data_IF_774004647271
#
_entry.id   IF_774004647271
#
_cell.length_a   1.000
_cell.length_b   1.000
_cell.length_c   1.000
_cell.angle_alpha   90.00
_cell.angle_beta   90.00
_cell.angle_gamma   90.00
#
_symmetry.space_group_name_H-M   'P 1'
#
loop_
_entity.id
_entity.type
_entity.pdbx_description
1 polymer ?
#
# COMPACT_ATOMS: atom_id res chain seq x y z
N UNK A 1 7.30 4.75 -22.91
CA UNK A 1 7.74 3.51 -21.39
C UNK A 1 8.16 4.48 -20.56
N UNK A 2 7.23 5.17 -19.73
CA UNK A 2 7.74 5.77 -18.56
C UNK A 2 7.68 5.03 -17.73
N UNK A 3 9.16 4.98 -16.87
CA UNK A 3 9.79 4.30 -15.85
C UNK A 3 9.43 5.16 -14.83
N UNK A 4 8.64 4.74 -14.03
CA UNK A 4 8.11 5.44 -12.79
C UNK A 4 8.73 5.00 -11.44
N UNK A 5 9.59 6.09 -10.85
CA UNK A 5 10.08 5.67 -9.61
C UNK A 5 9.11 5.26 -8.66
N UNK A 6 9.59 4.34 -8.01
CA UNK A 6 9.37 3.62 -7.03
C UNK A 6 8.49 4.14 -5.87
N UNK A 7 9.51 5.42 -5.31
CA UNK A 7 8.88 6.13 -4.22
C UNK A 7 7.74 7.04 -4.86
N UNK A 8 7.80 7.33 -6.31
CA UNK A 8 6.47 8.09 -6.64
C UNK A 8 5.13 6.98 -6.48
N UNK A 9 5.32 6.37 -6.73
CA UNK A 9 4.46 5.03 -6.76
C UNK A 9 3.72 5.34 -5.27
N UNK A 10 4.64 5.01 -4.72
CA UNK A 10 3.83 5.04 -2.94
C UNK A 10 3.17 6.31 -2.91
N UNK A 11 3.37 7.64 -3.28
CA UNK A 11 2.54 8.68 -2.98
C UNK A 11 0.96 8.35 -3.33
N UNK A 12 0.53 7.72 -4.47
CA UNK A 12 -0.51 7.17 -5.14
C UNK A 12 -1.73 6.86 -3.97
N UNK A 13 -1.33 6.32 -2.79
CA UNK A 13 -2.39 6.22 -2.03
C UNK A 13 -2.33 7.01 -1.16
N UNK A 14 -3.67 7.37 -1.43
CA UNK A 14 -4.53 8.58 -0.70
C UNK A 14 -5.44 8.14 0.37
N UNK A 15 -5.46 6.40 0.83
CA UNK A 15 -6.23 6.38 2.08
C UNK A 15 -7.42 5.68 1.84
N UNK A 16 -7.79 5.79 0.91
CA UNK A 16 -9.34 5.82 0.60
C UNK A 16 -10.24 4.16 1.17
N UNK A 17 -9.44 3.53 1.12
CA UNK A 17 -9.87 2.29 1.61
C UNK A 17 -10.24 0.85 0.51
N UNK A 18 -10.59 1.68 -0.15
CA UNK A 18 -11.15 0.55 -1.55
C UNK A 18 -10.15 -0.68 -1.80
N UNK A 19 -9.08 -0.41 -1.72
CA UNK A 19 -8.22 -1.73 -1.59
C UNK A 19 -8.23 -2.56 -0.38
N UNK A 20 -9.08 -2.42 0.27
CA UNK A 20 -9.43 -2.99 1.52
C UNK A 20 -10.07 -4.48 1.24
N UNK A 21 -11.70 -4.20 0.75
CA UNK A 21 -12.70 -5.23 0.19
C UNK A 21 -11.65 -6.42 -0.65
N UNK A 22 -11.28 -5.57 -1.92
CA UNK A 22 -10.54 -6.64 -2.34
C UNK A 22 -9.23 -7.48 -2.34
N UNK A 23 -8.34 -7.04 -0.81
CA UNK A 23 -7.55 -7.80 -0.23
C UNK A 23 -8.01 -8.99 0.34
N UNK A 24 -7.65 -9.98 -0.09
CA UNK A 24 -8.04 -11.72 0.67
C UNK A 24 -7.41 -11.48 2.01
N UNK A 25 -5.91 -10.94 2.36
CA UNK A 25 -5.83 -11.16 3.07
C UNK A 25 -6.14 -10.41 4.61
N UNK A 26 -6.96 -8.99 4.49
CA UNK A 26 -7.31 -8.20 5.35
C UNK A 26 -8.58 -8.86 5.34
N UNK A 27 -9.95 -9.52 4.30
CA UNK A 27 -10.89 -9.93 4.36
C UNK A 27 -10.41 -11.20 5.85
N UNK A 28 -9.75 -11.69 5.65
CA UNK A 28 -9.10 -13.14 6.43
C UNK A 28 -9.21 -12.90 7.88
N UNK A 29 -7.97 -11.85 8.01
CA UNK A 29 -7.04 -10.97 9.52
C UNK A 29 -8.01 -10.18 9.85
N UNK A 30 -8.71 -9.03 9.89
CA UNK A 30 -8.98 -7.71 9.52
C UNK A 30 -7.80 -7.30 9.96
N UNK A 31 -6.33 -7.69 9.26
CA UNK A 31 -4.94 -6.75 9.74
C UNK A 31 -5.09 -5.66 8.62
N UNK A 32 -5.18 -4.65 8.78
CA UNK A 32 -4.81 -3.28 7.42
C UNK A 32 -3.45 -3.30 7.30
N UNK A 33 -2.52 -3.49 8.56
CA UNK A 33 -0.91 -3.77 8.01
C UNK A 33 -0.19 -4.93 7.10
N UNK A 34 -1.59 -5.70 6.85
CA UNK A 34 -1.16 -7.04 5.90
C UNK A 34 -1.78 -6.49 4.55
N UNK A 35 -2.53 -5.92 4.27
CA UNK A 35 -3.28 -5.17 3.60
C UNK A 35 -1.86 -4.39 2.56
N UNK A 36 -2.74 -4.01 0.84
CA UNK A 36 -1.91 -3.63 -0.20
C UNK A 36 -1.73 -1.92 0.66
N UNK A 37 -2.24 -1.37 1.01
CA UNK A 37 -2.13 -0.04 1.39
C UNK A 37 -0.97 -0.36 3.00
N UNK A 38 -1.19 -1.28 3.69
CA UNK A 38 -0.27 -1.45 5.07
C UNK A 38 1.41 -1.85 4.34
N UNK A 39 1.37 -2.40 3.35
CA UNK A 39 2.62 -2.96 2.52
C UNK A 39 3.31 -1.43 1.81
N UNK A 40 2.11 -0.81 1.07
CA UNK A 40 2.57 0.65 0.34
C UNK A 40 3.57 1.44 1.56
N UNK A 41 2.65 1.68 2.47
CA UNK A 41 3.03 2.37 3.78
C UNK A 41 4.81 1.95 4.52
N UNK A 42 4.81 0.50 4.09
CA UNK A 42 6.01 -0.24 4.91
C UNK A 42 7.39 0.12 4.11
N UNK A 43 6.71 -0.02 2.62
CA UNK A 43 7.86 0.61 1.44
C UNK A 43 8.35 1.69 1.38
N UNK A 44 7.17 2.76 1.82
CA UNK A 44 7.25 4.38 1.83
C UNK A 44 8.60 4.70 3.25
N UNK A 45 7.77 3.54 4.48
CA UNK A 45 8.79 4.10 5.39
C UNK A 45 10.16 3.73 5.48
N UNK A 46 10.19 2.38 4.41
CA UNK A 46 12.13 2.34 4.10
C UNK A 46 12.53 3.21 3.43
N UNK A 47 11.86 3.59 2.59
CA UNK A 47 12.63 4.79 2.23
C UNK A 47 12.62 6.23 2.36
N UNK A 48 11.82 6.52 3.29
CA UNK A 48 11.89 7.62 3.94
C UNK A 48 12.64 8.01 5.07
N UNK A 49 13.43 7.02 5.42
CA UNK A 49 14.81 6.69 6.29
C UNK A 49 16.21 6.63 5.84
#
# INVERSE_FOLDING_TARGET
MIVHDLGELTTHCIRCGFCLEACPTFTQTGSELESPRGRIYLVRSALDG
#
